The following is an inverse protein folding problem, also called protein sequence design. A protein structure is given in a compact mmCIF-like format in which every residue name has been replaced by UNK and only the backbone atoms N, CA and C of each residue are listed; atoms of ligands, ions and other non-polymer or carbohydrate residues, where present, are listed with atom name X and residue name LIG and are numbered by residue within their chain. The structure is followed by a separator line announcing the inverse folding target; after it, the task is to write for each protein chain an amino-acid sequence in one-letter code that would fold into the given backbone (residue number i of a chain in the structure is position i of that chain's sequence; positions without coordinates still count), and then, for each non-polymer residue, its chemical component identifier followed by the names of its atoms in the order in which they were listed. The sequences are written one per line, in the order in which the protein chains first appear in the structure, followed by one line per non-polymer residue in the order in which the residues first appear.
data_IF_368414642339
#
_entry.id   IF_368414642339
#
_cell.length_a   1.000
_cell.length_b   1.000
_cell.length_c   1.000
_cell.angle_alpha   90.00
_cell.angle_beta   90.00
_cell.angle_gamma   90.00
#
_symmetry.space_group_name_H-M   'P 1'
#
loop_
_entity.id
_entity.type
_entity.pdbx_description
1 polymer ?
#
# COMPACT_ATOMS: atom_id res chain seq x y z
N UNK A 1 -7.52 2.87 -3.78
CA UNK A 1 -5.83 3.81 -3.36
C UNK A 1 -5.14 2.42 -3.08
N UNK A 2 -3.73 2.54 -3.59
CA UNK A 2 -2.55 1.33 -3.29
C UNK A 2 -1.68 2.31 -2.25
N UNK A 3 -1.83 1.60 -1.29
CA UNK A 3 -0.97 2.02 -0.26
C UNK A 3 0.82 1.02 -0.22
N UNK A 4 1.63 1.90 -0.15
CA UNK A 4 3.08 1.38 -0.24
C UNK A 4 3.29 1.09 -1.41
N UNK A 5 3.14 1.49 -2.41
CA UNK A 5 3.23 1.02 -4.03
C UNK A 5 4.15 1.31 -4.80
N UNK A 6 5.21 2.20 -3.71
CA UNK A 6 6.88 2.11 -4.34
C UNK A 6 6.81 2.49 -6.32
N UNK A 7 7.45 1.19 -6.77
CA UNK A 7 7.74 1.79 -7.95
C UNK A 7 6.22 1.42 -9.07
N UNK A 8 5.17 0.97 -7.97
CA UNK A 8 3.85 0.68 -8.82
C UNK A 8 3.97 -0.28 -9.28
N UNK A 9 4.32 -1.45 -8.88
CA UNK A 9 4.28 -2.80 -9.40
C UNK A 9 2.50 -2.99 -9.68
N UNK A 10 1.73 -2.75 -8.58
CA UNK A 10 0.37 -2.94 -8.78
C UNK A 10 -0.71 -1.88 -9.88
N UNK A 11 -0.46 -0.67 -8.98
CA UNK A 11 -0.55 0.73 -9.61
C UNK A 11 -0.62 0.83 -10.98
N UNK A 12 0.31 0.07 -11.84
CA UNK A 12 0.75 0.33 -13.66
C UNK A 12 -0.49 -0.84 -13.92
N UNK A 13 -0.67 -1.89 -13.40
CA UNK A 13 -2.28 -2.88 -14.08
C UNK A 13 -3.17 -2.19 -14.31
N UNK A 14 -3.66 -1.49 -13.21
CA UNK A 14 -4.92 -0.29 -13.35
C UNK A 14 -4.77 0.31 -14.24
N UNK A 15 -3.64 0.60 -14.85
CA UNK A 15 -3.40 1.69 -15.87
C UNK A 15 -4.92 1.22 -17.29
N UNK A 16 -5.22 -0.01 -17.35
CA UNK A 16 -6.08 -0.63 -18.54
C UNK A 16 -7.51 -0.48 -18.00
N UNK A 17 -7.80 0.02 -16.46
CA UNK A 17 -8.97 0.18 -15.61
C UNK A 17 -9.39 1.71 -15.87
N UNK A 18 -11.29 1.63 -16.08
CA UNK A 18 -11.63 3.22 -15.84
C UNK A 18 -11.46 3.61 -14.48
N UNK A 19 -10.86 2.85 -13.46
CA UNK A 19 -10.75 3.10 -12.57
C UNK A 19 -9.60 4.36 -11.97
N UNK A 20 -10.06 5.40 -11.34
CA UNK A 20 -8.62 6.51 -11.09
C UNK A 20 -7.84 5.76 -9.78
N UNK A 21 -6.79 5.39 -9.94
CA UNK A 21 -5.70 5.07 -8.65
C UNK A 21 -5.23 5.82 -8.32
N UNK A 22 -5.22 6.21 -7.49
CA UNK A 22 -4.10 7.11 -5.99
C UNK A 22 -3.22 5.95 -5.69
N UNK A 23 -2.28 6.75 -5.51
CA UNK A 23 -1.11 5.75 -5.04
C UNK A 23 -0.24 6.53 -3.91
N UNK A 24 -0.22 5.82 -2.37
CA UNK A 24 0.79 6.67 -1.57
C UNK A 24 1.94 5.69 -0.86
N UNK A 25 3.18 6.24 -0.99
CA UNK A 25 4.64 6.12 -0.71
C UNK A 25 5.34 6.42 0.18
N UNK A 26 6.04 5.96 1.23
CA UNK A 26 7.14 6.78 1.90
C UNK A 26 8.20 7.15 1.23
N UNK A 27 8.69 6.42 0.36
CA UNK A 27 9.61 6.36 -0.70
C UNK A 27 9.74 6.74 -1.54
N UNK A 28 10.53 8.50 -1.43
CA UNK A 28 10.78 9.67 -2.56
C UNK A 28 10.91 8.54 -3.89
N UNK A 29 12.35 7.90 -3.50
CA UNK A 29 12.80 7.06 -4.68
C UNK A 29 11.87 6.03 -5.90
N UNK A 30 10.60 5.49 -4.98
CA UNK A 30 10.16 4.53 -5.39
C UNK A 30 8.99 5.48 -6.18
N UNK A 31 8.31 6.53 -5.76
CA UNK A 31 7.42 6.85 -6.28
C UNK A 31 7.84 7.87 -7.46
N UNK A 32 9.20 8.49 -7.76
CA UNK A 32 10.03 9.11 -8.78
C UNK A 32 10.20 8.09 -9.92
N UNK A 33 10.22 6.65 -9.81
CA UNK A 33 10.18 5.69 -10.65
C UNK A 33 9.04 5.21 -11.30
N UNK A 34 7.76 5.45 -10.17
CA UNK A 34 6.82 5.17 -11.35
C UNK A 34 6.30 6.73 -11.78
N UNK A 35 6.06 7.75 -11.48
CA UNK A 35 6.13 8.69 -12.01
C UNK A 35 7.01 8.55 -13.63
N UNK A 36 8.14 8.08 -14.09
CA UNK A 36 8.77 7.91 -15.03
C UNK A 36 7.92 6.38 -15.94
N UNK A 37 7.33 6.02 -15.50
CA UNK A 37 6.36 4.78 -15.77
C UNK A 37 5.08 5.42 -16.22
N UNK A 38 4.69 5.64 -15.38
CA UNK A 38 3.31 6.70 -15.66
C UNK A 38 2.62 7.82 -15.11
N UNK A 39 3.04 8.61 -16.22
CA UNK A 39 3.17 10.31 -16.34
C UNK A 39 2.10 10.69 -15.19
N UNK A 40 0.82 9.78 -15.62
CA UNK A 40 -0.90 10.50 -14.78
C UNK A 40 -1.07 10.01 -13.81
N UNK A 41 -0.27 8.75 -13.38
CA UNK A 41 -0.17 8.12 -12.18
C UNK A 41 0.58 9.19 -11.09
N UNK A 42 -0.45 9.74 -10.27
CA UNK A 42 0.18 10.91 -9.09
C UNK A 42 0.58 10.04 -7.66
N UNK A 43 1.32 10.00 -7.47
CA UNK A 43 2.20 9.10 -6.11
C UNK A 43 2.11 10.23 -4.99
N UNK A 44 1.39 10.09 -4.00
CA UNK A 44 1.60 10.89 -2.63
C UNK A 44 2.32 10.44 -1.62
N UNK A 45 3.81 11.30 -1.44
CA UNK A 45 4.86 11.01 -0.66
C UNK A 45 4.37 10.87 0.93
N UNK A 46 3.79 10.10 1.61
CA UNK A 46 3.44 10.09 3.20
C UNK A 46 3.49 8.73 3.67
N UNK A 47 3.61 8.72 4.79
CA UNK A 47 3.49 7.66 5.81
C UNK A 47 1.85 7.23 6.03
N UNK A 48 1.45 6.32 5.47
CA UNK A 48 -0.01 5.61 5.24
C UNK A 48 -0.73 5.75 7.05
N UNK A 49 -0.15 5.65 8.17
CA UNK A 49 0.18 5.78 9.17
C UNK A 49 -0.21 6.95 9.69
N UNK A 50 0.06 8.12 9.08
CA UNK A 50 -0.60 9.47 9.65
C UNK A 50 -1.33 10.12 8.33
N UNK A 51 -2.05 9.35 7.76
CA UNK A 51 -2.42 10.23 6.26
C UNK A 51 -4.42 10.52 7.03
N UNK A 52 -4.56 11.58 7.39
CA UNK A 52 -5.67 11.80 7.24
C UNK A 52 -7.01 11.66 6.09
N UNK A 53 -7.30 9.81 6.09
CA UNK A 53 -8.30 9.51 5.09
C UNK A 53 -9.72 9.80 6.08
N UNK A 54 -10.41 10.73 5.01
CA UNK A 54 -11.97 10.66 5.10
C UNK A 54 -12.61 9.90 4.62
N UNK A 55 -13.73 9.02 5.74
CA UNK A 55 -14.64 7.69 5.01
C UNK A 55 -15.66 8.97 3.94
N UNK A 56 -15.67 7.53 2.97
CA UNK A 56 -16.32 7.78 1.95
C UNK A 56 -15.33 8.26 0.91
N UNK A 57 -14.02 8.24 1.03
CA UNK A 57 -13.12 9.26 -0.10
C UNK A 57 -13.10 7.91 -1.33
N UNK A 58 -12.86 6.47 -1.06
CA UNK A 58 -12.09 5.57 -1.78
C UNK A 58 -12.99 4.11 -1.87
N UNK A 59 -13.76 3.98 -3.22
CA UNK A 59 -14.62 2.60 -2.95
C UNK A 59 -13.54 1.38 -2.28
N UNK A 60 -12.17 1.33 -2.59
CA UNK A 60 -11.35 0.05 -2.68
C UNK A 60 -10.00 0.80 -2.11
N UNK A 61 -9.72 -0.15 -0.86
CA UNK A 61 -8.32 0.70 -0.46
C UNK A 61 -7.34 -1.05 -1.00
N UNK A 62 -6.40 -1.59 -1.13
CA UNK A 62 -5.74 -2.10 -1.21
C UNK A 62 -4.29 -1.84 -0.37
N UNK A 63 -3.48 -2.96 0.39
CA UNK A 63 -2.47 -3.04 0.64
C UNK A 63 -1.66 -4.26 0.40
N UNK A 64 -0.54 -4.03 -0.52
CA UNK A 64 0.35 -5.42 -0.43
C UNK A 64 1.70 -5.53 -0.14
N UNK A 65 1.93 -6.40 0.47
CA UNK A 65 3.36 -6.41 0.82
C UNK A 65 3.88 -5.67 2.32
N UNK A 66 2.63 -4.38 2.66
CA UNK A 66 3.02 -3.65 3.74
C UNK A 66 2.23 -4.16 5.21
N UNK A 67 1.65 -4.92 5.01
CA UNK A 67 1.15 -5.31 6.85
C UNK A 67 2.54 -5.48 7.60
N UNK A 68 3.57 -6.45 7.02
CA UNK A 68 4.79 -6.84 7.93
C UNK A 68 5.75 -5.40 8.59
N UNK A 69 5.24 -3.87 8.07
CA UNK A 69 5.79 -2.74 8.12
C UNK A 69 5.08 -2.00 9.53
N UNK A 70 4.08 -2.61 9.67
CA UNK A 70 3.02 -2.23 10.48
C UNK A 70 2.82 -2.89 11.68
N UNK A 71 3.71 -2.83 12.58
CA UNK A 71 3.67 -4.16 13.80
C UNK A 71 2.17 -4.24 14.65
N UNK A 72 1.81 -2.75 14.70
CA UNK A 72 -0.12 -2.65 15.04
C UNK A 72 -0.77 -3.88 14.28
N UNK A 73 -0.85 -4.01 13.23
CA UNK A 73 -1.57 -4.74 12.31
C UNK A 73 -1.27 -6.31 12.19
N UNK A 74 0.12 -6.65 12.58
CA UNK A 74 0.63 -7.71 12.65
C UNK A 74 -0.16 -9.18 14.10
N UNK A 75 -0.92 -8.24 15.16
CA UNK A 75 -1.56 -8.61 16.30
C UNK A 75 -2.95 -8.55 15.78
N UNK A 76 -3.73 -7.69 14.82
CA UNK A 76 -5.03 -8.35 14.49
C UNK A 76 -5.21 -9.35 13.68
N UNK A 77 -4.09 -9.90 12.90
CA UNK A 77 -4.13 -11.04 11.48
C UNK A 77 -3.11 -11.94 12.69
N UNK A 78 -2.98 -12.31 13.32
CA UNK A 78 -2.80 -13.19 14.65
C UNK A 78 -4.18 -14.32 15.18
N UNK A 79 -4.82 -13.09 15.59
CA UNK A 79 -6.19 -13.73 16.55
C UNK A 79 -7.09 -13.88 15.75
N UNK A 80 -7.39 -13.44 14.28
CA UNK A 80 -7.98 -13.84 12.92
C UNK A 80 -7.45 -15.15 12.39
N UNK A 81 -6.75 -15.57 12.76
CA UNK A 81 -5.85 -17.19 11.95
C UNK A 81 -5.56 -18.31 13.14
N UNK A 82 -6.47 -19.00 13.98
CA UNK A 82 -6.32 -20.00 14.84
C UNK A 82 -4.98 -20.74 13.76
N UNK A 83 -3.90 -19.95 13.70
CA UNK A 83 -3.09 -21.25 13.37
C UNK A 83 -2.06 -20.79 14.37
N UNK A 84 -0.62 -21.71 14.98
CA UNK A 84 -0.07 -21.54 16.32
C UNK A 84 1.16 -20.46 15.93
N UNK A 85 1.75 -20.59 16.03
CA UNK A 85 3.50 -19.66 16.04
C UNK A 85 4.39 -20.44 15.69
N UNK A 86 4.67 -20.45 14.66
CA UNK A 86 5.76 -21.14 14.72
C UNK A 86 6.96 -20.28 13.28
N UNK A 87 7.91 -19.92 14.12
CA UNK A 87 8.76 -19.59 13.57
C UNK A 87 9.59 -18.65 14.96
N UNK A 88 10.48 -19.38 15.56
CA UNK A 88 11.41 -19.17 15.97
C UNK A 88 12.48 -20.03 15.22
N UNK A 89 13.42 -19.13 14.79
CA UNK A 89 14.55 -19.75 14.26
C UNK A 89 15.74 -19.12 14.48
N UNK A 90 16.49 -19.13 15.51
CA UNK A 90 17.98 -18.50 15.88
C UNK A 90 18.29 -17.66 15.37
#
# INVERSE_FOLDING_TARGET
MDVGAEAGRFSLLTSNSEATVKVIGISSYGLKRLKRKAKDLNGIQANARKMPIKEGVFDAIFMIEVLDYCAELGEASTESLGYGACCKAR
#
